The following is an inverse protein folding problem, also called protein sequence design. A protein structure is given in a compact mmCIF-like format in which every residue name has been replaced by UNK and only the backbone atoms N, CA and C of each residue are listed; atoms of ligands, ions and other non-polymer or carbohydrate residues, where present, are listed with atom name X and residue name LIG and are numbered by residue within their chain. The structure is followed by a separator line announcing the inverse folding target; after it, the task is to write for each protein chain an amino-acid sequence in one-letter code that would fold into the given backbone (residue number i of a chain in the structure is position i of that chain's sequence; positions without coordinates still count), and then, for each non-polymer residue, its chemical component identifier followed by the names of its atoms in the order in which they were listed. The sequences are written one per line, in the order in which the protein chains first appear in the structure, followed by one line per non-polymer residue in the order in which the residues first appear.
data_IF_746486481424
#
_entry.id   IF_746486481424
#
_cell.length_a   1.000
_cell.length_b   1.000
_cell.length_c   1.000
_cell.angle_alpha   90.00
_cell.angle_beta   90.00
_cell.angle_gamma   90.00
#
_symmetry.space_group_name_H-M   'P 1'
#
loop_
_entity.id
_entity.type
_entity.pdbx_description
1 polymer ?
#
# COMPACT_ATOMS: atom_id res chain seq x y z
N UNK A 1 -10.33 2.96 11.62
CA UNK A 1 -9.49 3.66 10.14
C UNK A 1 -8.21 3.69 10.47
N UNK A 2 -6.68 2.88 9.86
CA UNK A 2 -5.55 3.05 10.07
C UNK A 2 -5.17 4.61 9.54
N UNK A 3 -3.95 5.09 10.08
CA UNK A 3 -3.81 6.47 9.47
C UNK A 3 -2.12 6.14 10.08
N UNK A 4 -1.13 6.74 9.01
CA UNK A 4 0.38 6.92 8.99
C UNK A 4 0.77 8.42 9.55
N UNK A 5 1.24 8.90 11.04
CA UNK A 5 1.88 9.82 10.80
C UNK A 5 3.96 9.78 10.39
N UNK A 6 4.12 10.93 9.55
CA UNK A 6 5.41 10.94 9.03
C UNK A 6 5.56 12.35 8.55
N UNK A 7 6.76 12.39 9.48
CA UNK A 7 7.15 13.98 9.34
C UNK A 7 6.13 14.90 9.74
N UNK A 8 5.82 15.03 10.74
CA UNK A 8 4.37 15.83 11.01
C UNK A 8 3.29 15.75 10.42
N UNK A 9 2.83 14.92 9.19
CA UNK A 9 2.07 14.49 8.19
C UNK A 9 1.45 13.58 8.49
N UNK A 10 -0.40 13.44 8.38
CA UNK A 10 -1.18 12.68 8.83
C UNK A 10 -1.58 12.32 7.43
N UNK A 11 -1.68 10.78 7.33
CA UNK A 11 -1.91 10.31 6.11
C UNK A 11 -2.80 9.11 6.93
N UNK A 12 -4.69 9.66 6.86
CA UNK A 12 -5.81 8.72 6.85
C UNK A 12 -6.45 7.59 6.64
N UNK A 13 -5.93 7.54 5.24
CA UNK A 13 -6.52 6.46 4.02
C UNK A 13 -5.74 4.97 3.88
N UNK A 14 -6.50 4.12 3.57
CA UNK A 14 -5.45 2.85 3.81
C UNK A 14 -4.44 2.58 2.31
N UNK A 15 -5.55 3.39 1.29
CA UNK A 15 -4.67 3.25 -0.51
C UNK A 15 -3.57 4.53 -0.49
N UNK A 16 -3.63 5.77 0.06
CA UNK A 16 -2.40 6.79 0.40
C UNK A 16 -1.49 5.67 1.11
N UNK A 17 -1.92 5.79 2.17
CA UNK A 17 -0.42 5.01 2.99
C UNK A 17 0.17 3.98 2.47
N UNK A 18 -0.13 2.83 1.62
CA UNK A 18 0.44 1.97 0.95
C UNK A 18 1.30 2.68 -0.20
N UNK A 19 0.74 3.29 -0.61
CA UNK A 19 1.23 4.48 -2.10
C UNK A 19 2.14 5.16 -1.69
N UNK A 20 2.32 5.84 -0.65
CA UNK A 20 3.23 6.59 0.73
C UNK A 20 4.15 5.61 0.96
N UNK A 21 4.18 5.05 0.99
CA UNK A 21 5.08 3.54 1.47
C UNK A 21 5.64 3.52 0.38
N UNK A 22 5.33 2.94 -0.21
CA UNK A 22 6.49 2.34 -1.69
C UNK A 22 7.51 3.27 -2.37
N UNK A 23 7.08 4.23 -2.15
CA UNK A 23 8.20 6.04 -2.26
C UNK A 23 8.59 6.50 -1.23
N UNK A 24 8.39 5.96 0.26
CA UNK A 24 9.17 6.38 1.68
C UNK A 24 10.25 5.28 1.76
N UNK A 25 9.73 4.26 1.25
CA UNK A 25 10.99 3.50 2.07
C UNK A 25 12.00 2.76 0.92
N UNK A 26 12.90 2.85 1.52
CA UNK A 26 14.68 3.27 0.15
C UNK A 26 15.13 1.60 -0.38
N UNK A 27 14.01 0.76 0.07
CA UNK A 27 13.65 -0.84 -0.32
C UNK A 27 12.44 -0.56 -0.93
N UNK A 28 12.39 0.05 -2.43
CA UNK A 28 10.63 0.26 -2.63
C UNK A 28 10.00 -1.31 -2.41
N UNK A 29 8.93 -1.03 -1.90
CA UNK A 29 8.33 -2.25 -1.18
C UNK A 29 7.73 -3.10 -2.10
N UNK A 30 7.95 -3.57 -3.51
CA UNK A 30 7.47 -4.07 -4.43
C UNK A 30 8.78 -4.46 -5.23
N UNK A 31 10.06 -4.07 -4.68
CA UNK A 31 11.15 -4.22 -5.92
C UNK A 31 11.40 -5.51 -6.03
N UNK A 32 11.17 -6.43 -5.38
CA UNK A 32 11.69 -8.03 -5.51
C UNK A 32 10.08 -8.54 -6.10
N UNK A 33 9.31 -8.26 -6.32
CA UNK A 33 8.34 -8.83 -7.03
C UNK A 33 8.25 -8.95 -8.04
N UNK A 34 7.92 -10.19 -9.25
CA UNK A 34 7.73 -10.05 -10.73
C UNK A 34 6.46 -9.15 -10.86
N UNK A 35 6.15 -9.31 -12.34
CA UNK A 35 4.43 -8.62 -12.86
C UNK A 35 3.65 -9.77 -12.27
N UNK A 36 3.63 -10.68 -12.23
CA UNK A 36 2.52 -11.90 -11.56
C UNK A 36 2.30 -11.26 -9.92
N UNK A 37 3.30 -11.39 -9.46
CA UNK A 37 3.17 -10.81 -7.95
C UNK A 37 2.80 -9.57 -7.32
N UNK A 38 3.25 -8.60 -8.16
CA UNK A 38 2.31 -7.58 -8.35
C UNK A 38 0.98 -7.44 -8.46
N UNK A 39 0.37 -8.19 -9.79
CA UNK A 39 -1.04 -7.83 -10.17
C UNK A 39 -2.01 -8.94 -9.11
N UNK A 40 -1.08 -10.05 -8.38
CA UNK A 40 -1.92 -11.10 -7.48
C UNK A 40 -2.11 -9.95 -6.32
N UNK A 41 -0.78 -9.49 -5.88
CA UNK A 41 -0.78 -8.02 -4.38
C UNK A 41 -2.27 -7.44 -5.39
N UNK A 42 -1.99 -6.89 -6.33
CA UNK A 42 -3.19 -5.91 -6.38
C UNK A 42 -4.75 -6.17 -6.20
N UNK A 43 -4.63 -7.35 -7.01
CA UNK A 43 -6.20 -8.31 -6.97
C UNK A 43 -6.33 -8.64 -5.70
N UNK A 44 -5.73 -8.96 -4.81
CA UNK A 44 -6.07 -9.30 -3.23
C UNK A 44 -6.35 -7.87 -2.75
N UNK A 45 -6.03 -6.79 -2.50
CA UNK A 45 -6.09 -5.89 -2.13
C UNK A 45 -7.40 -5.18 -2.47
N UNK A 46 -7.58 -4.56 -3.89
CA UNK A 46 -8.83 -5.09 -4.32
C UNK A 46 -10.18 -5.64 -3.66
N UNK A 47 -9.84 -7.06 -3.23
CA UNK A 47 -10.93 -8.18 -3.01
C UNK A 47 -11.21 -7.31 -1.31
N UNK A 48 -10.36 -7.17 -0.78
CA UNK A 48 -10.42 -6.46 0.46
C UNK A 48 -11.00 -5.67 0.84
N UNK A 49 -10.10 -4.46 0.12
CA UNK A 49 -11.00 -3.23 0.28
C UNK A 49 -12.90 -2.73 -0.38
N UNK A 50 -13.26 -3.57 -1.76
CA UNK A 50 -13.79 -3.79 -1.63
C UNK A 50 -15.19 -4.75 -1.46
N UNK A 51 -14.94 -5.65 -0.74
CA UNK A 51 -15.66 -6.98 -0.71
C UNK A 51 -15.56 -7.80 0.58
N UNK A 52 -14.52 -7.22 1.75
CA UNK A 52 -14.34 -7.45 2.80
C UNK A 52 -14.34 -6.35 4.38
N UNK A 53 -14.00 -5.15 3.82
CA UNK A 53 -14.24 -3.92 4.67
C UNK A 53 -15.23 -3.10 4.15
#
# INVERSE_FOLDING_TARGET
MPYLIVDNKKIADSELILDFLKDYTPSKLYARLSPEGKAVGLAFTRLAEDHLY
#
